data_IF_994658562805
#
_entry.id   IF_994658562805
#
_cell.length_a   1.000
_cell.length_b   1.000
_cell.length_c   1.000
_cell.angle_alpha   90.00
_cell.angle_beta   90.00
_cell.angle_gamma   90.00
#
_symmetry.space_group_name_H-M   'P 1'
#
loop_
_entity.id
_entity.type
_entity.pdbx_description
1 polymer ?
#
# COMPACT_ATOMS: atom_id res chain seq x y z
N UNK A 1 -12.16 21.70 8.71
CA UNK A 1 -12.23 20.58 8.51
C UNK A 1 -12.74 19.68 9.52
N UNK A 2 -13.74 18.51 9.23
CA UNK A 2 -14.40 18.45 10.34
C UNK A 2 -13.61 17.03 10.82
N UNK A 3 -13.42 16.86 12.40
CA UNK A 3 -13.20 15.61 12.99
C UNK A 3 -13.20 14.48 12.81
N UNK A 4 -12.61 13.31 12.38
CA UNK A 4 -13.29 11.98 12.01
C UNK A 4 -14.63 11.55 13.50
N UNK A 5 -15.82 11.15 13.04
CA UNK A 5 -16.16 10.32 14.23
C UNK A 5 -15.18 8.95 15.20
N UNK A 6 -15.94 8.54 16.73
CA UNK A 6 -15.69 7.53 17.13
C UNK A 6 -15.63 6.76 16.43
N UNK A 7 -16.52 6.33 15.64
CA UNK A 7 -16.31 5.07 15.09
C UNK A 7 -15.15 4.58 13.64
N UNK A 8 -15.29 5.80 13.44
CA UNK A 8 -14.24 6.24 11.97
C UNK A 8 -12.93 5.78 12.73
N UNK A 9 -12.58 6.67 14.29
CA UNK A 9 -11.45 6.51 14.48
C UNK A 9 -10.81 5.22 14.94
N UNK A 10 -11.71 4.57 15.18
CA UNK A 10 -11.78 3.00 15.49
C UNK A 10 -11.58 1.99 14.52
N UNK A 11 -12.15 2.38 13.30
CA UNK A 11 -12.10 1.95 11.83
C UNK A 11 -10.64 1.85 11.40
N UNK A 12 -10.27 3.28 11.41
CA UNK A 12 -8.94 3.53 11.10
C UNK A 12 -7.55 3.14 11.99
N UNK A 13 -7.95 2.78 13.18
CA UNK A 13 -6.62 2.24 14.23
C UNK A 13 -7.13 0.32 13.94
N UNK A 14 -7.94 -0.13 13.49
CA UNK A 14 -7.71 -1.57 13.00
C UNK A 14 -7.41 -1.31 12.12
N UNK A 15 -7.58 -1.10 10.66
CA UNK A 15 -6.95 -0.41 9.47
C UNK A 15 -5.59 -0.84 9.57
N UNK A 16 -4.96 0.15 10.64
CA UNK A 16 -3.55 0.28 11.05
C UNK A 16 -2.77 -0.85 11.27
N UNK A 17 -3.59 -1.17 12.16
CA UNK A 17 -2.69 -2.61 13.55
C UNK A 17 -2.83 -3.82 12.29
N UNK A 18 -3.91 -4.25 11.49
CA UNK A 18 -3.59 -5.09 10.35
C UNK A 18 -2.72 -4.71 9.60
N UNK A 19 -2.37 -3.65 9.14
CA UNK A 19 -1.45 -3.24 7.99
C UNK A 19 -0.27 -3.27 9.20
N UNK A 20 -0.17 -2.96 9.93
CA UNK A 20 1.28 -3.15 10.76
C UNK A 20 1.70 -4.66 10.72
N UNK A 21 0.69 -5.93 11.34
CA UNK A 21 0.76 -6.99 10.93
C UNK A 21 1.08 -7.86 9.88
N UNK A 22 1.02 -7.23 8.77
CA UNK A 22 1.46 -7.83 7.02
C UNK A 22 2.35 -7.07 7.21
N UNK A 23 2.99 -6.22 7.53
CA UNK A 23 4.18 -5.33 6.96
C UNK A 23 5.12 -6.39 7.84
N UNK A 24 4.68 -7.09 9.10
CA UNK A 24 5.76 -7.55 9.47
C UNK A 24 6.43 -8.79 8.96
N UNK A 25 5.41 -9.10 8.64
CA UNK A 25 5.97 -10.54 7.47
C UNK A 25 6.40 -10.08 6.28
N UNK A 26 6.73 -8.94 5.44
CA UNK A 26 6.85 -9.12 4.45
C UNK A 26 8.34 -9.44 4.29
N UNK A 27 9.11 -9.37 2.96
CA UNK A 27 10.48 -9.69 2.68
C UNK A 27 10.93 -8.51 1.73
N UNK A 28 12.24 -8.15 2.05
CA UNK A 28 12.37 -7.21 0.52
C UNK A 28 12.26 -8.17 -0.95
N UNK A 29 11.56 -7.53 -1.81
CA UNK A 29 11.37 -8.37 -3.03
C UNK A 29 9.53 -8.50 -3.33
N UNK A 30 8.80 -8.28 -2.07
CA UNK A 30 7.24 -8.62 -2.09
C UNK A 30 6.45 -7.88 -3.15
N UNK A 31 5.63 -8.13 -3.37
CA UNK A 31 4.56 -7.68 -4.09
C UNK A 31 3.86 -7.29 -2.62
N UNK A 32 3.22 -5.96 -2.69
CA UNK A 32 2.38 -5.20 -2.00
C UNK A 32 1.05 -4.88 -2.86
N UNK A 33 -0.44 -5.30 -2.28
CA UNK A 33 -1.08 -5.14 -2.93
C UNK A 33 -1.83 -4.10 -1.94
N UNK A 34 -2.20 -2.98 -2.54
CA UNK A 34 -3.30 -2.04 -1.58
C UNK A 34 -4.22 -2.13 -1.85
N UNK A 35 -5.70 -1.73 -1.38
CA UNK A 35 -6.92 -1.97 -2.18
C UNK A 35 -7.60 -0.77 -1.78
N UNK A 36 -7.97 -0.21 -3.09
CA UNK A 36 -8.29 1.39 -3.39
C UNK A 36 -10.26 1.11 -3.55
N UNK A 37 -10.53 -0.27 -3.06
CA UNK A 37 -12.06 -0.98 -3.55
C UNK A 37 -12.36 -0.89 -4.40
N UNK A 38 -12.17 -0.08 -5.65
CA UNK A 38 -12.55 -0.10 -7.52
C UNK A 38 -11.09 -0.43 -7.82
N UNK A 39 -9.60 -0.22 -7.57
CA UNK A 39 -8.31 -0.81 -8.52
C UNK A 39 -7.98 -1.21 -6.98
N UNK A 40 -6.76 -2.27 -7.60
CA UNK A 40 -5.12 -2.67 -6.68
C UNK A 40 -4.15 -1.86 -7.18
N UNK A 41 -3.64 -0.67 -6.00
CA UNK A 41 -2.72 -0.24 -6.34
C UNK A 41 -1.09 -0.94 -6.26
N UNK A 42 -0.05 -0.99 -6.67
CA UNK A 42 0.75 -2.39 -6.27
C UNK A 42 2.03 -1.12 -6.27
N UNK A 43 3.03 -2.12 -5.42
CA UNK A 43 4.56 -1.93 -5.29
C UNK A 43 5.52 -3.07 -5.04
N UNK A 44 6.48 -2.88 -4.81
CA UNK A 44 7.65 -4.19 -4.70
C UNK A 44 8.29 -3.70 -2.91
N UNK A 45 8.13 -4.48 -2.17
CA UNK A 45 8.59 -4.00 -0.57
C UNK A 45 10.25 -3.98 -0.99
N UNK A 46 10.52 -2.60 0.09
CA UNK A 46 11.82 -2.97 -0.05
C UNK A 46 12.91 -3.19 0.86
N UNK A 47 11.80 -3.06 2.11
CA UNK A 47 12.32 -3.08 3.99
C UNK A 47 12.38 -1.87 4.60
N UNK A 48 12.52 -1.48 5.64
CA UNK A 48 12.26 -0.57 6.58
C UNK A 48 11.03 0.33 6.37
N UNK A 49 9.84 -0.67 5.90
CA UNK A 49 8.42 0.22 5.92
C UNK A 49 8.36 1.06 4.63
N UNK A 50 9.22 0.23 3.80
CA UNK A 50 9.30 1.41 2.43
C UNK A 50 8.95 0.54 1.13
N UNK A 51 8.31 0.96 0.05
CA UNK A 51 7.83 0.42 -1.13
C UNK A 51 8.87 1.19 -2.20
N UNK A 52 9.01 0.86 -3.53
CA UNK A 52 8.88 1.20 -4.61
C UNK A 52 8.06 1.34 -5.49
N UNK A 53 6.95 2.02 -5.78
CA UNK A 53 5.91 2.18 -6.75
C UNK A 53 5.79 3.00 -8.12
N UNK A 54 4.70 2.90 -8.89
CA UNK A 54 4.61 3.62 -9.83
C UNK A 54 3.01 4.74 -9.10
N UNK A 55 3.24 6.14 -9.19
CA UNK A 55 2.29 7.25 -9.16
C UNK A 55 2.78 7.91 -10.23
N UNK A 56 1.34 8.99 -9.56
CA UNK A 56 0.95 10.44 -10.48
C UNK A 56 1.75 11.44 -10.51
N UNK A 57 2.49 12.13 -10.76
CA UNK A 57 2.87 13.86 -10.16
C UNK A 57 2.02 15.00 -10.52
N UNK A 58 0.93 14.51 -11.65
CA UNK A 58 0.68 15.54 -11.90
C UNK A 58 -1.01 14.93 -12.59
N UNK A 59 -1.90 16.08 -11.62
CA UNK A 59 -3.74 15.17 -12.12
C UNK A 59 -3.91 15.63 -13.93
N UNK A 60 -3.12 16.48 -14.40
CA UNK A 60 -3.79 16.72 -15.95
C UNK A 60 -2.75 15.66 -16.92
N UNK A 61 -2.06 14.78 -17.19
CA UNK A 61 -1.11 14.29 -17.95
C UNK A 61 -1.32 12.93 -17.69
N UNK A 62 -2.42 11.94 -17.77
CA UNK A 62 -2.87 10.85 -17.70
C UNK A 62 -1.78 9.53 -18.54
N UNK A 63 -0.65 10.36 -19.30
CA UNK A 63 0.40 9.76 -19.68
C UNK A 63 1.30 9.03 -18.79
N UNK A 64 1.88 9.81 -18.11
CA UNK A 64 2.91 10.18 -17.33
C UNK A 64 3.23 9.31 -15.41
N UNK A 65 3.42 7.73 -16.04
CA UNK A 65 3.88 7.11 -14.24
C UNK A 65 5.41 7.63 -13.87
N UNK A 66 5.35 7.88 -12.73
CA UNK A 66 6.70 8.24 -11.99
C UNK A 66 7.33 6.96 -11.02
N UNK A 67 8.69 6.64 -11.21
CA UNK A 67 8.64 6.07 -10.05
C UNK A 67 9.20 6.26 -9.15
N UNK A 68 8.71 5.99 -7.78
CA UNK A 68 8.88 6.71 -6.46
C UNK A 68 9.27 5.40 -5.14
N UNK A 69 9.99 5.71 -4.89
CA UNK A 69 10.04 5.01 -3.06
C UNK A 69 9.38 6.43 -1.98
N UNK A 70 8.78 5.45 -1.81
CA UNK A 70 7.88 5.82 -0.67
C UNK A 70 7.25 5.06 0.73
N UNK A 71 7.31 6.09 2.09
CA UNK A 71 6.84 4.80 3.19
C UNK A 71 4.96 4.43 2.92
N UNK A 72 5.25 2.89 3.26
CA UNK A 72 4.06 2.17 2.62
C UNK A 72 2.93 2.01 3.65
N UNK A 73 2.85 2.93 4.62
CA UNK A 73 1.52 3.27 5.43
C UNK A 73 1.16 4.46 5.22
N UNK A 74 2.04 5.26 4.79
CA UNK A 74 1.77 6.66 3.79
C UNK A 74 0.88 6.03 2.88
N UNK A 75 1.73 5.61 1.82
CA UNK A 75 0.80 5.20 0.54
C UNK A 75 -0.25 4.47 0.68
N UNK A 76 -0.01 3.78 1.24
CA UNK A 76 -1.69 2.81 1.96
C UNK A 76 -2.46 3.89 2.64
N UNK A 77 -2.12 4.62 3.33
CA UNK A 77 -3.11 5.63 4.14
C UNK A 77 -4.62 5.09 4.65
N UNK A 78 -5.28 5.28 4.09
CA UNK A 78 -6.67 4.32 4.63
C UNK A 78 -7.01 2.55 4.54
N UNK A 79 -6.22 2.39 3.41
CA UNK A 79 -6.33 1.62 2.63
C UNK A 79 -5.97 0.37 3.60
N UNK A 80 -6.38 -1.03 3.00
CA UNK A 80 -5.96 -2.16 3.55
C UNK A 80 -4.97 -2.97 2.26
N UNK A 81 -3.34 -3.17 3.27
CA UNK A 81 -2.11 -3.79 2.29
C UNK A 81 -2.48 -5.48 2.25
N UNK A 82 -2.17 -6.37 1.19
CA UNK A 82 -1.87 -7.69 1.03
C UNK A 82 -0.89 -8.01 0.40
N UNK A 83 0.49 -9.05 0.72
CA UNK A 83 1.59 -9.62 0.05
C UNK A 83 0.39 -9.83 -0.85
N UNK A 84 0.94 -10.20 -2.63
CA UNK A 84 0.66 -10.44 -3.68
C UNK A 84 1.68 -11.22 -5.01
N UNK A 85 2.09 -11.88 -4.00
CA UNK A 85 3.17 -12.80 -4.71
C UNK A 85 2.50 -14.06 -5.15
N UNK A 86 1.25 -13.91 -5.64
CA UNK A 86 0.45 -15.26 -6.13
C UNK A 86 1.19 -15.99 -7.43
N UNK A 87 1.78 -15.51 -8.19
CA UNK A 87 2.64 -16.07 -8.92
C UNK A 87 3.86 -16.88 -8.61
N UNK A 88 4.21 -16.57 -7.61
CA UNK A 88 5.51 -17.39 -6.91
C UNK A 88 5.90 -19.13 -7.46
N UNK A 89 4.64 -19.84 -7.34
CA UNK A 89 4.59 -20.90 -7.30
C UNK A 89 4.09 -21.68 -9.02
N UNK A 90 4.50 -20.33 -9.66
CA UNK A 90 4.21 -20.96 -11.27
C UNK A 90 5.44 -20.90 -11.81
N UNK A 91 6.76 -20.30 -11.59
CA UNK A 91 7.94 -20.40 -12.11
C UNK A 91 9.19 -20.84 -10.94
N UNK A 92 8.68 -21.70 -10.11
CA UNK A 92 9.87 -22.41 -9.64
C UNK A 92 10.54 -23.25 -10.04
#
# INVERSE_FOLDING_TARGET
MASPSKSDSHALSRIRARNDYVMRFLQPGDLVKIDRRIYYHWGVYIGDGKLIHITKERPLDKSCGEIREDDLMKVAGKSKIYAGNDRDSRYT
#
